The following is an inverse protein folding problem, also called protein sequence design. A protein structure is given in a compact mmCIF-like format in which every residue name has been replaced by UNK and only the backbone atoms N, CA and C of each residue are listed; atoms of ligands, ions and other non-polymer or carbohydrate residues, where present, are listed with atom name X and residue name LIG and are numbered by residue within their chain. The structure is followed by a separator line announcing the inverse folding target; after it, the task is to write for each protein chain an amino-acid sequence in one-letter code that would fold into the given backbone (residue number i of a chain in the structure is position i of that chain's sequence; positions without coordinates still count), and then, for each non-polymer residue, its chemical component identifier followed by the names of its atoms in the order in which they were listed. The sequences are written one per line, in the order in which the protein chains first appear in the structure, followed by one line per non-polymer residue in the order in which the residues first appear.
data_IF_255115316301
#
_entry.id   IF_255115316301
#
_cell.length_a   1.000
_cell.length_b   1.000
_cell.length_c   1.000
_cell.angle_alpha   90.00
_cell.angle_beta   90.00
_cell.angle_gamma   90.00
#
_symmetry.space_group_name_H-M   'P 1'
#
loop_
_entity.id
_entity.type
_entity.pdbx_description
1 polymer ?
#
# COMPACT_ATOMS: atom_id res chain seq x y z
N UNK A 1 -50.81 63.86 -2.32
CA UNK A 1 -51.16 62.76 -2.65
C UNK A 1 -49.81 61.30 -2.66
N UNK A 2 -49.78 61.19 -1.49
CA UNK A 2 -48.75 60.40 -0.92
C UNK A 2 -49.17 59.60 -0.02
N UNK A 3 -48.80 58.11 0.37
CA UNK A 3 -48.14 57.34 -0.15
C UNK A 3 -48.43 55.43 0.25
N UNK A 4 -48.03 54.87 -0.08
CA UNK A 4 -48.07 53.51 0.01
C UNK A 4 -47.65 52.64 1.66
N UNK A 5 -48.76 51.77 2.00
CA UNK A 5 -48.80 50.81 3.02
C UNK A 5 -47.60 50.41 3.67
N UNK A 6 -47.75 49.92 5.02
CA UNK A 6 -46.82 49.49 6.15
C UNK A 6 -46.29 47.57 5.40
N UNK A 7 -45.60 47.48 6.42
CA UNK A 7 -45.04 45.65 6.85
C UNK A 7 -43.84 45.50 5.81
N UNK A 8 -42.37 45.55 6.50
CA UNK A 8 -41.98 44.41 7.29
C UNK A 8 -40.97 44.95 8.35
N UNK A 9 -41.10 44.64 9.66
CA UNK A 9 -39.94 44.73 10.57
C UNK A 9 -39.76 43.73 11.33
N UNK A 10 -38.52 42.75 10.80
CA UNK A 10 -38.01 41.85 11.47
C UNK A 10 -36.53 41.72 11.14
N UNK A 11 -35.58 42.63 11.48
CA UNK A 11 -34.16 43.05 11.01
C UNK A 11 -33.46 42.46 13.13
N UNK A 12 -34.24 41.55 13.45
CA UNK A 12 -33.52 41.07 15.00
C UNK A 12 -33.36 39.41 15.16
N UNK A 13 -32.51 38.98 14.67
CA UNK A 13 -31.55 37.91 15.35
C UNK A 13 -30.34 37.98 14.84
N UNK A 14 -29.56 38.66 16.03
CA UNK A 14 -28.73 38.30 16.73
C UNK A 14 -28.15 37.21 17.03
N UNK A 15 -27.08 37.84 16.18
CA UNK A 15 -25.19 36.91 16.79
C UNK A 15 -25.53 35.73 18.16
N UNK A 16 -24.92 34.99 18.04
CA UNK A 16 -24.32 33.46 18.77
C UNK A 16 -23.39 32.78 17.76
N UNK A 17 -22.27 32.44 18.55
CA UNK A 17 -20.93 31.93 18.23
C UNK A 17 -21.35 30.77 17.84
N UNK A 18 -20.94 29.26 17.55
CA UNK A 18 -21.04 28.17 17.47
C UNK A 18 -19.97 27.78 16.08
N UNK A 19 -18.57 28.32 16.28
CA UNK A 19 -17.70 27.69 15.39
C UNK A 19 -17.47 25.99 16.30
N UNK A 20 -18.14 25.08 16.17
CA UNK A 20 -17.83 23.74 16.30
C UNK A 20 -16.85 23.48 15.43
N UNK A 21 -15.61 23.74 16.36
CA UNK A 21 -14.16 22.93 15.71
C UNK A 21 -14.72 21.63 15.78
N UNK A 22 -15.12 20.33 14.95
CA UNK A 22 -15.00 19.48 15.15
C UNK A 22 -13.33 18.70 15.25
N UNK A 23 -13.04 18.90 15.97
CA UNK A 23 -11.41 17.81 16.42
C UNK A 23 -11.90 16.53 15.81
N UNK A 24 -12.20 16.01 15.17
CA UNK A 24 -12.00 14.42 15.18
C UNK A 24 -10.66 13.77 15.25
N UNK A 25 -11.20 13.24 16.41
CA UNK A 25 -9.99 12.81 17.18
C UNK A 25 -9.24 11.52 16.15
N UNK A 26 -8.18 11.75 15.42
CA UNK A 26 -7.50 10.68 14.55
C UNK A 26 -6.76 9.84 15.10
N UNK A 27 -7.89 8.92 15.88
CA UNK A 27 -6.78 8.04 16.46
C UNK A 27 -6.26 7.11 15.50
N UNK A 28 -4.68 6.76 15.51
CA UNK A 28 -4.47 6.04 14.31
C UNK A 28 -4.80 4.75 14.14
N UNK A 29 -5.42 5.12 12.75
CA UNK A 29 -5.96 3.78 11.96
C UNK A 29 -4.67 2.97 11.67
N UNK A 30 -4.38 2.04 12.06
CA UNK A 30 -3.37 0.92 11.24
C UNK A 30 -3.98 1.24 9.80
N UNK A 31 -2.99 1.39 8.78
CA UNK A 31 -3.19 1.11 7.42
C UNK A 31 -4.01 0.14 7.00
N UNK A 32 -4.72 -0.24 6.20
CA UNK A 32 -5.44 -1.73 5.30
C UNK A 32 -3.87 -2.22 4.87
N UNK A 33 -3.68 -3.52 4.85
CA UNK A 33 -2.84 -3.95 3.75
C UNK A 33 -3.05 -3.33 2.30
N UNK A 34 -3.83 -3.27 1.68
CA UNK A 34 -4.39 -2.47 -0.07
C UNK A 34 -4.41 -1.42 0.52
N UNK A 35 -4.38 -0.31 1.37
CA UNK A 35 -4.57 0.89 1.42
C UNK A 35 -4.05 1.60 0.21
N UNK A 36 -4.38 2.57 -0.81
CA UNK A 36 -3.33 3.19 -1.53
C UNK A 36 -2.14 4.26 -0.98
N UNK A 37 -0.96 4.21 -1.61
CA UNK A 37 0.20 4.61 -1.56
C UNK A 37 0.36 5.00 -2.86
N UNK A 38 0.92 5.89 -3.10
CA UNK A 38 2.20 6.63 -4.42
C UNK A 38 3.38 5.94 -4.40
N UNK A 39 4.23 5.65 -4.84
CA UNK A 39 5.33 5.12 -5.80
C UNK A 39 6.05 6.14 -5.41
N UNK A 40 7.09 5.93 -5.16
CA UNK A 40 8.32 6.98 -4.50
C UNK A 40 9.67 6.13 -4.77
N UNK A 41 10.67 6.79 -4.84
CA UNK A 41 12.00 6.37 -4.50
C UNK A 41 12.71 6.55 -3.20
N UNK A 42 13.26 5.53 -2.60
CA UNK A 42 13.58 4.92 -1.67
C UNK A 42 15.39 5.76 -1.31
N UNK A 43 16.38 5.27 -2.51
CA UNK A 43 17.42 5.43 -2.87
C UNK A 43 18.15 4.96 -3.54
N UNK A 44 19.04 5.86 -4.53
CA UNK A 44 19.43 5.22 -5.25
C UNK A 44 19.41 4.34 -6.30
N UNK A 45 18.91 3.28 -6.95
CA UNK A 45 18.16 1.79 -7.80
C UNK A 45 17.05 1.48 -7.19
N UNK A 46 16.94 1.93 -5.69
CA UNK A 46 15.47 1.29 -5.16
C UNK A 46 13.93 1.86 -5.20
N UNK A 47 13.20 1.32 -5.31
CA UNK A 47 12.01 1.99 -5.56
C UNK A 47 10.92 1.39 -4.36
N UNK A 48 10.14 2.54 -4.08
CA UNK A 48 8.86 1.50 -3.01
C UNK A 48 7.14 1.61 -4.35
N UNK A 49 6.78 0.98 -4.33
CA UNK A 49 6.03 -0.09 -5.27
C UNK A 49 4.97 -0.52 -4.92
N UNK A 50 4.97 -1.02 -3.27
CA UNK A 50 3.90 -1.70 -3.03
C UNK A 50 2.66 -0.66 -2.45
N UNK A 51 1.76 -1.50 -1.89
CA UNK A 51 0.32 -0.51 -1.63
C UNK A 51 0.97 0.07 0.07
N UNK A 52 0.15 0.39 0.82
CA UNK A 52 0.56 1.37 1.84
C UNK A 52 1.07 0.37 3.15
N UNK A 53 0.16 -0.51 3.03
CA UNK A 53 -0.25 -1.70 4.78
C UNK A 53 1.10 -2.89 4.82
N UNK A 54 1.50 -3.01 2.98
CA UNK A 54 2.38 -3.85 2.70
C UNK A 54 3.43 -3.17 2.06
N UNK A 55 4.92 -3.73 2.37
CA UNK A 55 5.84 -3.30 1.09
C UNK A 55 5.87 -4.19 0.02
N UNK A 56 6.61 -3.48 -0.96
CA UNK A 56 6.62 -4.11 -1.97
C UNK A 56 7.93 -3.15 -2.65
N UNK A 57 9.26 -3.57 -2.84
CA UNK A 57 10.58 -2.74 -3.46
C UNK A 57 10.91 -2.91 -4.96
N UNK A 58 11.19 -2.58 -5.90
CA UNK A 58 11.79 -2.36 -6.85
C UNK A 58 13.34 -1.97 -7.13
N UNK A 59 14.25 -2.67 -7.10
CA UNK A 59 15.94 -2.87 -7.45
C UNK A 59 15.76 -2.86 -8.85
N UNK A 60 16.37 -1.94 -9.13
CA UNK A 60 16.34 -1.37 -11.09
C UNK A 60 17.92 -1.38 -11.38
N UNK A 61 17.91 -1.98 -12.77
CA UNK A 61 19.28 -1.49 -13.68
C UNK A 61 18.92 -1.88 -14.87
N UNK A 62 20.17 -1.44 -16.24
CA UNK A 62 19.65 -1.32 -17.48
C UNK A 62 20.03 -3.44 -17.93
N UNK A 63 20.25 -3.93 -16.87
CA UNK A 63 20.35 -5.76 -17.44
C UNK A 63 19.23 -6.54 -16.94
N UNK A 64 18.03 -5.51 -16.38
CA UNK A 64 16.93 -5.81 -15.76
C UNK A 64 16.57 -5.50 -14.00
N UNK A 65 15.24 -5.56 -13.71
CA UNK A 65 15.13 -5.55 -12.38
C UNK A 65 14.66 -6.58 -11.40
N UNK A 66 14.46 -6.58 -10.29
CA UNK A 66 14.41 -7.69 -9.17
C UNK A 66 13.33 -6.46 -8.42
N UNK A 67 12.18 -7.49 -7.93
CA UNK A 67 11.22 -6.90 -7.48
C UNK A 67 11.12 -7.86 -6.11
N UNK A 68 11.15 -7.19 -4.44
CA UNK A 68 10.87 -7.58 -3.47
C UNK A 68 9.88 -7.45 -2.67
N UNK A 69 9.27 -8.99 -2.42
CA UNK A 69 7.79 -9.32 -2.24
C UNK A 69 6.43 -8.89 -2.99
N UNK A 70 5.05 -9.42 -2.67
CA UNK A 70 4.27 -9.54 -4.09
C UNK A 70 3.10 -8.61 -3.45
N UNK A 71 2.99 -8.75 -1.92
CA UNK A 71 1.80 -7.49 -0.85
C UNK A 71 0.49 -9.31 -1.09
N UNK A 72 -0.65 -8.81 -0.99
CA UNK A 72 -1.65 -9.32 -0.81
C UNK A 72 -1.86 -9.84 -2.21
N UNK A 73 -2.84 -10.74 -2.32
CA UNK A 73 -3.66 -11.13 -3.84
C UNK A 73 -4.44 -9.96 -4.89
N UNK A 74 -4.65 -9.18 -4.55
CA UNK A 74 -4.90 -7.84 -4.80
C UNK A 74 -3.81 -6.66 -5.28
N UNK A 75 -2.63 -6.74 -4.19
CA UNK A 75 -1.43 -5.80 -4.35
C UNK A 75 -0.67 -5.79 -5.87
N UNK A 76 -1.29 -6.45 -6.52
CA UNK A 76 -0.76 -6.55 -8.15
C UNK A 76 -1.62 -5.23 -8.85
N UNK A 77 -2.65 -4.89 -8.46
CA UNK A 77 -3.36 -4.11 -9.26
C UNK A 77 -2.72 -2.47 -8.45
N UNK A 78 -2.18 -2.16 -7.56
CA UNK A 78 -1.15 -0.90 -7.61
C UNK A 78 0.50 -1.31 -8.10
N UNK A 79 0.87 -2.21 -7.67
CA UNK A 79 2.51 -2.65 -7.78
C UNK A 79 2.30 -2.20 -9.63
N UNK A 80 1.54 -3.25 -10.62
CA UNK A 80 2.12 -3.06 -12.16
C UNK A 80 2.02 -1.24 -12.32
N UNK A 81 0.88 -0.73 -11.81
CA UNK A 81 1.14 0.83 -12.55
C UNK A 81 1.85 1.67 -12.06
N UNK A 82 2.17 1.25 -10.71
CA UNK A 82 3.39 1.96 -9.82
C UNK A 82 4.66 1.96 -10.66
N UNK A 83 5.40 0.39 -10.78
CA UNK A 83 6.30 0.63 -11.55
C UNK A 83 5.84 0.89 -12.99
N UNK A 84 4.85 1.12 -13.84
CA UNK A 84 5.03 2.02 -15.02
C UNK A 84 5.05 3.49 -14.44
N UNK A 85 4.25 3.93 -13.95
CA UNK A 85 4.29 5.43 -13.66
C UNK A 85 5.80 5.61 -13.18
N UNK A 86 6.71 4.92 -12.48
CA UNK A 86 7.75 5.48 -12.46
C UNK A 86 8.61 5.38 -13.79
N UNK A 87 8.08 4.89 -14.77
CA UNK A 87 8.49 4.52 -16.17
C UNK A 87 9.48 3.29 -16.36
N UNK A 88 9.32 2.54 -15.71
CA UNK A 88 9.77 1.17 -15.86
C UNK A 88 8.81 0.42 -16.45
N UNK A 89 9.31 -1.17 -16.79
CA UNK A 89 8.65 -1.79 -17.33
C UNK A 89 8.56 -3.43 -16.50
N UNK A 90 7.29 -3.65 -16.41
CA UNK A 90 7.11 -4.92 -15.39
C UNK A 90 8.07 -6.36 -16.21
N UNK A 91 7.69 -6.29 -17.46
CA UNK A 91 8.45 -6.90 -18.59
C UNK A 91 10.40 -7.23 -17.87
N UNK A 92 10.57 -5.97 -17.82
CA UNK A 92 12.32 -6.21 -17.21
C UNK A 92 12.48 -6.60 -16.22
N UNK A 93 11.73 -7.00 -14.70
CA UNK A 93 12.17 -7.96 -13.88
C UNK A 93 12.78 -9.25 -14.35
N UNK A 94 13.09 -9.57 -13.68
CA UNK A 94 13.87 -11.16 -13.62
C UNK A 94 13.43 -11.55 -12.59
N UNK A 95 13.73 -11.42 -11.67
CA UNK A 95 13.44 -11.98 -10.08
C UNK A 95 12.52 -11.61 -9.36
N UNK A 96 11.14 -12.22 -8.44
CA UNK A 96 10.52 -11.64 -7.76
C UNK A 96 11.17 -12.29 -6.35
N UNK A 97 11.91 -11.75 -5.36
CA UNK A 97 12.47 -12.48 -4.01
C UNK A 97 10.85 -12.29 -2.95
N UNK A 98 10.94 -13.29 -2.44
CA UNK A 98 9.82 -13.28 -0.98
C UNK A 98 10.82 -13.06 0.37
N UNK A 99 10.50 -12.31 1.11
CA UNK A 99 10.05 -12.38 2.41
C UNK A 99 10.34 -13.81 3.09
N UNK A 100 8.99 -13.90 3.25
CA UNK A 100 8.44 -15.30 3.77
C UNK A 100 7.48 -15.66 3.28
N UNK A 101 6.73 -16.65 3.41
CA UNK A 101 5.48 -17.40 3.03
C UNK A 101 3.57 -17.14 3.34
N UNK A 102 3.87 -15.86 3.85
CA UNK A 102 2.75 -15.32 4.64
C UNK A 102 2.08 -14.61 3.05
N UNK A 103 0.59 -14.89 2.70
CA UNK A 103 -0.16 -14.57 2.33
C UNK A 103 -0.50 -12.90 1.70
N UNK A 104 -0.40 -12.38 2.90
CA UNK A 104 0.11 -10.99 2.34
C UNK A 104 1.22 -10.20 2.31
N UNK A 105 2.29 -11.20 2.05
CA UNK A 105 3.87 -11.08 0.94
C UNK A 105 3.58 -11.38 0.01
N UNK A 106 3.29 -12.78 -0.38
CA UNK A 106 3.37 -13.78 -1.64
C UNK A 106 1.75 -13.91 -2.29
N UNK A 107 1.18 -13.02 -1.79
CA UNK A 107 -0.47 -13.24 -2.60
C UNK A 107 -0.55 -13.21 -4.14
N UNK A 108 0.36 -12.02 -4.92
CA UNK A 108 0.18 -11.55 -5.77
C UNK A 108 1.64 -12.53 -6.44
N UNK A 109 2.08 -13.28 -6.19
CA UNK A 109 3.45 -13.58 -7.11
C UNK A 109 2.79 -14.25 -8.20
N UNK A 110 2.28 -15.01 -8.36
CA UNK A 110 1.27 -15.54 -9.65
C UNK A 110 0.70 -14.61 -10.66
N UNK A 111 0.17 -13.34 -10.12
CA UNK A 111 -0.21 -12.33 -11.24
C UNK A 111 0.90 -12.10 -12.06
N UNK A 112 2.58 -11.40 -10.70
CA UNK A 112 3.46 -10.59 -11.01
C UNK A 112 4.57 -11.40 -11.95
N UNK A 113 4.53 -12.28 -11.81
CA UNK A 113 5.21 -13.63 -12.58
C UNK A 113 4.68 -13.98 -13.89
N UNK A 114 3.41 -14.01 -14.03
CA UNK A 114 2.44 -14.06 -15.60
C UNK A 114 3.34 -12.56 -16.18
N UNK A 115 2.99 -11.37 -15.60
CA UNK A 115 3.36 -10.17 -16.45
C UNK A 115 4.48 -9.62 -16.59
N UNK A 116 5.47 -10.47 -15.89
CA UNK A 116 6.79 -10.37 -15.86
C UNK A 116 8.19 -10.88 -16.79
N UNK A 117 7.13 -12.61 -16.86
CA UNK A 117 8.28 -13.99 -16.86
C UNK A 117 9.23 -13.91 -15.67
N UNK A 118 9.11 -13.49 -14.74
CA UNK A 118 10.47 -13.27 -13.68
C UNK A 118 10.63 -14.89 -13.13
N UNK A 119 11.43 -15.38 -12.49
CA UNK A 119 11.72 -16.21 -11.25
C UNK A 119 11.72 -16.78 -10.29
N UNK A 120 10.89 -16.93 -9.61
CA UNK A 120 10.35 -16.69 -8.30
C UNK A 120 11.68 -17.19 -7.22
N UNK A 121 11.94 -16.69 -6.30
CA UNK A 121 13.21 -17.03 -5.48
C UNK A 121 12.86 -16.84 -4.09
N UNK A 122 12.87 -17.75 -3.29
CA UNK A 122 12.52 -17.35 -1.60
C UNK A 122 13.34 -18.40 -0.67
N UNK A 123 13.29 -18.65 0.59
CA UNK A 123 14.12 -19.10 1.98
C UNK A 123 14.17 -20.95 1.35
N UNK A 124 14.91 -21.16 0.99
CA UNK A 124 14.50 -22.57 1.29
C UNK A 124 14.06 -23.18 2.46
N UNK A 125 13.21 -23.66 2.88
CA UNK A 125 13.05 -24.11 3.90
C UNK A 125 13.74 -25.30 3.89
N UNK A 126 14.74 -24.91 4.63
CA UNK A 126 15.47 -26.88 5.79
C UNK A 126 14.40 -27.65 6.48
N UNK A 127 14.14 -28.44 5.86
CA UNK A 127 13.35 -28.87 7.42
C UNK A 127 14.01 -29.40 8.32
N UNK A 128 14.06 -28.51 9.48
CA UNK A 128 14.69 -28.38 10.69
C UNK A 128 14.43 -27.42 11.90
N UNK A 129 13.53 -27.27 12.46
CA UNK A 129 13.52 -26.20 13.53
C UNK A 129 12.05 -26.88 14.47
N UNK A 130 11.66 -27.92 14.16
CA UNK A 130 10.14 -27.97 14.71
C UNK A 130 9.75 -29.21 15.28
N UNK A 131 10.84 -30.56 15.53
CA UNK A 131 11.01 -31.89 15.96
C UNK A 131 11.59 -32.25 17.09
N UNK A 132 12.68 -30.65 17.79
CA UNK A 132 13.41 -31.58 18.90
C UNK A 132 13.06 -31.06 20.53
N UNK A 133 11.71 -31.20 20.51
CA UNK A 133 11.31 -31.20 21.75
C UNK A 133 10.62 -32.08 22.35
N UNK A 134 11.01 -33.39 22.07
CA UNK A 134 9.94 -34.54 22.50
C UNK A 134 11.01 -35.47 23.23
N UNK A 135 12.30 -35.30 23.35
CA UNK A 135 13.58 -36.16 24.14
C UNK A 135 13.40 -35.83 25.49
N UNK A 136 13.29 -34.94 25.96
CA UNK A 136 13.21 -34.23 27.84
C UNK A 136 12.58 -34.42 28.59
N UNK A 137 11.08 -34.88 28.01
CA UNK A 137 10.45 -35.81 29.30
C UNK A 137 10.55 -37.12 29.21
N UNK A 138 11.17 -37.93 29.92
CA UNK A 138 11.54 -39.67 29.37
C UNK A 138 12.44 -39.50 31.27
#
# INVERSE_FOLDING_TARGET
MLDFSLQHPETIMKKIFAAASLFALSLPAFAGWDDPQEPFQLFGNSYYVGPKGVSSVLITSPAGHILIDAGTAKSHEQIIPHIRQLGFKVEDIKYILTSHEHHDHVGSIAELQRASGAVVGGQRIERGRHEDRRSEQG
#
